data_IF_293856105553
#
_entry.id   IF_293856105553
#
_cell.length_a   1.000
_cell.length_b   1.000
_cell.length_c   1.000
_cell.angle_alpha   90.00
_cell.angle_beta   90.00
_cell.angle_gamma   90.00
#
_symmetry.space_group_name_H-M   'P 1'
#
loop_
_entity.id
_entity.type
_entity.pdbx_description
1 polymer ?
#
# COMPACT_ATOMS: atom_id res chain seq x y z
N UNK A 1 18.13 31.73 -11.22
CA UNK A 1 16.94 31.20 -10.79
C UNK A 1 16.90 29.74 -10.66
N UNK A 2 16.08 28.94 -9.62
CA UNK A 2 17.14 29.18 -7.90
C UNK A 2 17.38 27.51 -7.67
N UNK A 3 18.30 27.00 -8.02
CA UNK A 3 19.06 25.71 -8.06
C UNK A 3 18.61 25.10 -6.78
N UNK A 4 18.06 26.09 -5.33
CA UNK A 4 18.34 25.82 -4.06
C UNK A 4 16.41 25.84 -3.44
N UNK A 5 16.11 26.58 -4.32
CA UNK A 5 14.48 26.43 -4.54
C UNK A 5 13.83 24.67 -5.01
N UNK A 6 14.31 24.10 -6.00
CA UNK A 6 14.73 22.72 -6.41
C UNK A 6 15.29 22.06 -5.44
N UNK A 7 15.69 22.29 -5.08
CA UNK A 7 16.13 21.09 -3.72
C UNK A 7 15.56 21.10 -2.45
N UNK A 8 14.20 22.41 -2.25
CA UNK A 8 14.12 22.16 -1.52
C UNK A 8 12.58 21.57 -1.50
N UNK A 9 12.16 21.99 -2.25
CA UNK A 9 10.93 21.66 -3.16
C UNK A 9 10.71 20.18 -2.85
N UNK A 10 12.11 19.46 -3.80
CA UNK A 10 12.13 18.41 -3.95
C UNK A 10 12.04 17.31 -2.03
N UNK A 11 13.00 18.32 -0.83
CA UNK A 11 13.21 17.40 0.33
C UNK A 11 11.40 17.34 0.80
N UNK A 12 10.98 18.70 0.89
CA UNK A 12 9.58 18.14 1.06
C UNK A 12 8.45 17.71 0.77
N UNK A 13 8.88 16.88 -0.80
CA UNK A 13 7.84 16.04 -1.11
C UNK A 13 8.70 14.93 -0.32
N UNK A 14 9.82 14.24 -0.39
CA UNK A 14 10.16 13.44 0.06
C UNK A 14 9.66 13.24 1.64
N UNK A 15 9.85 14.38 2.41
CA UNK A 15 9.19 14.52 3.78
C UNK A 15 8.03 14.16 3.75
N UNK A 16 6.92 14.55 2.54
CA UNK A 16 5.42 14.56 3.18
C UNK A 16 5.19 12.81 2.14
N UNK A 17 6.12 12.16 1.41
CA UNK A 17 5.98 10.97 0.73
C UNK A 17 6.14 9.82 2.33
N UNK A 18 7.38 10.25 2.86
CA UNK A 18 7.69 9.36 4.43
C UNK A 18 6.81 9.71 5.11
N UNK A 19 6.03 10.82 5.27
CA UNK A 19 4.84 10.73 6.84
C UNK A 19 3.86 10.39 6.27
N UNK A 20 3.18 10.43 5.16
CA UNK A 20 1.96 9.93 4.02
C UNK A 20 2.35 8.61 4.08
N UNK A 21 3.28 7.58 4.10
CA UNK A 21 3.29 6.28 4.02
C UNK A 21 4.02 6.12 4.62
N UNK A 22 3.58 5.38 6.37
CA UNK A 22 2.20 5.30 6.75
C UNK A 22 2.37 4.09 8.17
N UNK A 23 0.61 3.90 7.77
CA UNK A 23 0.72 3.02 8.87
C UNK A 23 1.08 0.97 7.91
N UNK A 24 1.38 1.28 7.40
CA UNK A 24 2.13 -0.14 6.63
C UNK A 24 3.22 -1.09 7.38
N UNK A 25 2.10 -1.59 8.19
CA UNK A 25 2.78 -3.24 8.86
C UNK A 25 1.73 -4.30 8.26
N UNK A 26 0.62 -4.08 7.65
CA UNK A 26 -0.36 -4.74 6.85
C UNK A 26 -0.12 -4.62 5.13
N UNK A 27 0.23 -5.31 4.50
CA UNK A 27 0.39 -5.20 3.21
C UNK A 27 -1.21 -5.45 2.85
N UNK A 28 -2.01 -4.18 2.40
CA UNK A 28 -3.59 -4.18 2.35
C UNK A 28 -3.91 -4.95 1.54
N UNK A 29 -2.89 -5.35 0.46
CA UNK A 29 -2.96 -6.30 -0.59
C UNK A 29 -3.55 -5.85 -2.08
N UNK A 30 -4.03 -4.83 -2.03
CA UNK A 30 -5.13 -3.95 -2.30
C UNK A 30 -6.28 -3.82 -2.12
N UNK A 31 -6.18 -3.81 -0.20
CA UNK A 31 -7.89 -3.66 0.08
C UNK A 31 -7.55 -1.94 0.89
N UNK A 32 -8.81 -1.68 1.02
CA UNK A 32 -9.71 -1.60 0.93
C UNK A 32 -10.69 -1.68 -0.71
N UNK A 33 -9.81 -0.99 -1.59
CA UNK A 33 -9.68 -0.74 -3.05
C UNK A 33 -10.41 -1.85 -3.93
N UNK A 34 -10.11 -3.40 -4.40
CA UNK A 34 -10.33 -4.55 -4.89
C UNK A 34 -9.99 -5.89 -4.16
N UNK A 35 -10.77 -6.87 -3.82
CA UNK A 35 -10.93 -8.31 -3.72
C UNK A 35 -9.84 -8.98 -4.62
N UNK A 36 -10.18 -8.22 -6.04
CA UNK A 36 -8.92 -8.60 -6.69
C UNK A 36 -7.56 -8.62 -6.72
N UNK A 37 -7.31 -7.34 -6.49
CA UNK A 37 -5.92 -6.90 -6.16
C UNK A 37 -5.19 -7.93 -5.19
N UNK A 38 -6.54 -8.27 -4.15
CA UNK A 38 -6.12 -9.14 -2.83
C UNK A 38 -5.95 -10.50 -2.87
N UNK A 39 -7.27 -11.15 -3.95
CA UNK A 39 -6.39 -12.26 -4.42
C UNK A 39 -4.97 -12.63 -5.13
N UNK A 40 -5.16 -11.22 -6.12
CA UNK A 40 -3.80 -11.27 -7.12
C UNK A 40 -2.08 -11.16 -5.84
N UNK A 41 -2.29 -10.40 -4.84
CA UNK A 41 -1.30 -10.04 -3.87
C UNK A 41 -0.80 -11.48 -2.95
N UNK A 42 -2.18 -12.30 -2.54
CA UNK A 42 -1.72 -13.45 -2.33
C UNK A 42 -1.40 -14.94 -3.20
N UNK A 43 -1.72 -14.50 -4.30
CA UNK A 43 -1.24 -15.58 -5.23
C UNK A 43 0.12 -15.30 -5.48
N UNK A 44 0.54 -13.73 -5.69
CA UNK A 44 2.10 -13.01 -6.27
C UNK A 44 2.96 -13.87 -4.81
N UNK A 45 2.68 -13.73 -3.94
CA UNK A 45 3.24 -13.91 -2.33
C UNK A 45 3.36 -15.47 -2.30
N UNK A 46 2.59 -16.27 -2.94
CA UNK A 46 2.55 -17.44 -2.51
C UNK A 46 1.72 -18.00 -0.72
N UNK A 47 1.08 -17.09 -0.51
CA UNK A 47 0.12 -16.90 0.65
C UNK A 47 -0.94 -17.69 0.54
N UNK A 48 -1.71 -17.94 -0.85
CA UNK A 48 -2.34 -18.90 -1.10
C UNK A 48 -3.10 -18.63 -2.47
N UNK A 49 -4.43 -19.31 -2.90
CA UNK A 49 -4.76 -19.48 -4.37
C UNK A 49 -5.24 -18.18 -4.17
N UNK A 50 -6.25 -17.77 -3.24
CA UNK A 50 -7.01 -16.81 -3.49
C UNK A 50 -6.47 -15.72 -2.09
N UNK A 51 -7.74 -14.35 -2.46
CA UNK A 51 -7.85 -13.49 -0.87
C UNK A 51 -9.09 -13.17 -1.23
N UNK A 52 -9.39 -12.26 -0.06
CA UNK A 52 -10.80 -11.24 -0.01
C UNK A 52 -10.22 -10.30 1.17
N UNK A 53 -11.18 -9.17 0.89
CA UNK A 53 -10.99 -7.82 1.68
C UNK A 53 -11.84 -8.20 2.90
N UNK A 54 -11.42 -7.88 4.08
CA UNK A 54 -12.07 -8.73 5.35
C UNK A 54 -11.82 -6.96 6.20
N UNK A 55 -12.37 -7.52 7.44
CA UNK A 55 -12.17 -6.53 8.71
C UNK A 55 -12.87 -5.22 8.83
N UNK A 56 -12.97 -4.22 9.39
CA UNK A 56 -13.47 -3.13 9.66
C UNK A 56 -13.14 -2.40 8.30
N UNK A 57 -13.99 -1.46 7.17
CA UNK A 57 -13.61 -0.75 6.38
C UNK A 57 -13.03 -1.58 5.23
N UNK A 58 -12.82 -3.15 5.27
CA UNK A 58 -12.71 -4.06 3.94
C UNK A 58 -10.55 -4.00 4.13
N UNK A 59 -10.53 -2.91 5.32
CA UNK A 59 -8.97 -2.59 4.96
C UNK A 59 -7.76 -3.95 5.10
N UNK A 60 -8.12 -5.20 5.91
CA UNK A 60 -7.54 -6.34 5.78
C UNK A 60 -7.09 -7.01 4.36
N UNK A 61 -6.22 -7.40 3.47
CA UNK A 61 -6.53 -9.19 2.82
C UNK A 61 -6.29 -10.00 3.51
N UNK A 62 -7.38 -11.21 3.35
CA UNK A 62 -7.47 -12.27 4.34
C UNK A 62 -6.81 -13.45 2.77
N UNK A 63 -5.85 -14.12 3.28
CA UNK A 63 -5.48 -15.17 1.73
C UNK A 63 -5.91 -16.80 2.25
N UNK A 64 -6.37 -17.30 1.22
CA UNK A 64 -7.16 -18.28 1.47
C UNK A 64 -6.38 -19.32 0.16
N UNK A 65 -5.62 -20.77 0.74
CA UNK A 65 -5.14 -21.88 0.08
C UNK A 65 -5.89 -22.74 -1.08
#
# INVERSE_FOLDING_TARGET
>A
MNKVCFVVVLVLFVALAAYVSPIEGVPTGGCPLSDSLCAKYCKSHKFGKTGRCTGPNKMKCKCLV
#
